data_IF_422796113973
#
_entry.id   IF_422796113973
#
_cell.length_a   1.000
_cell.length_b   1.000
_cell.length_c   1.000
_cell.angle_alpha   90.00
_cell.angle_beta   90.00
_cell.angle_gamma   90.00
#
_symmetry.space_group_name_H-M   'P 1'
#
loop_
_entity.id
_entity.type
_entity.pdbx_description
1 polymer ?
#
# COMPACT_ATOMS: atom_id res chain seq x y z
N UNK A 1 4.69 7.70 -9.43
CA UNK A 1 3.89 7.52 -8.16
C UNK A 1 4.38 6.73 -7.43
N UNK A 2 5.17 7.18 -5.84
CA UNK A 2 5.32 6.61 -4.92
C UNK A 2 4.42 6.83 -3.98
N UNK A 3 4.88 5.32 -2.94
CA UNK A 3 3.72 4.62 -1.81
C UNK A 3 4.21 3.62 -1.27
N UNK A 4 3.87 3.82 0.06
CA UNK A 4 4.58 2.96 0.95
C UNK A 4 3.44 1.68 0.74
N UNK A 5 4.18 0.58 1.20
CA UNK A 5 2.76 -0.55 1.32
C UNK A 5 3.42 -0.56 3.15
N UNK A 6 1.49 -0.72 3.48
CA UNK A 6 1.14 -0.47 4.52
C UNK A 6 0.97 -1.80 5.03
N UNK A 7 0.36 -2.80 4.84
CA UNK A 7 -0.43 -3.86 4.93
C UNK A 7 -0.61 -4.94 3.79
N UNK A 8 -0.52 -6.11 4.35
CA UNK A 8 -0.80 -7.46 3.54
C UNK A 8 -2.42 -7.98 4.39
N UNK A 9 -3.75 -7.60 3.00
CA UNK A 9 -4.19 -8.29 3.83
C UNK A 9 -5.41 -9.40 2.75
N UNK A 10 -5.26 -10.55 2.91
CA UNK A 10 -5.93 -11.59 1.92
C UNK A 10 -5.39 -11.43 0.57
N UNK A 11 -5.75 -10.89 -0.28
CA UNK A 11 -4.99 -10.98 -1.89
C UNK A 11 -4.73 -9.20 -2.41
N UNK A 12 -4.83 -8.63 -1.46
CA UNK A 12 -4.37 -7.25 -1.85
C UNK A 12 -3.46 -7.21 -0.71
N UNK A 13 -3.00 -5.63 -0.78
CA UNK A 13 -1.47 -4.86 -0.22
C UNK A 13 -2.66 -3.32 0.28
N UNK A 14 -2.74 -2.45 0.82
CA UNK A 14 -3.02 -1.49 1.60
C UNK A 14 -0.96 -0.54 1.19
N UNK A 15 -1.60 0.22 0.33
CA UNK A 15 -0.87 1.31 0.08
C UNK A 15 -1.62 2.62 0.24
N UNK A 16 -0.04 3.54 0.89
CA UNK A 16 -0.40 4.74 1.45
C UNK A 16 0.66 5.62 0.53
N UNK A 17 0.07 6.87 -0.43
CA UNK A 17 0.63 7.82 -1.47
C UNK A 17 1.31 9.08 -0.12
N UNK A 18 2.49 9.69 -0.93
CA UNK A 18 2.85 10.40 -0.21
C UNK A 18 2.01 11.93 0.20
N UNK A 19 0.78 12.04 -0.13
CA UNK A 19 -0.20 12.67 0.24
C UNK A 19 -1.26 12.54 1.22
N UNK A 20 -0.59 10.67 2.05
CA UNK A 20 -1.66 10.60 2.56
C UNK A 20 -2.82 9.12 2.34
N UNK A 21 -3.30 9.18 1.10
CA UNK A 21 -4.12 8.72 0.30
C UNK A 21 -4.02 7.38 0.65
N UNK A 22 -4.96 6.06 1.08
CA UNK A 22 -4.93 4.95 1.22
C UNK A 22 -5.42 4.38 -0.10
N UNK A 23 -5.04 3.47 -0.70
CA UNK A 23 -5.60 2.60 -1.77
C UNK A 23 -5.34 1.30 -1.65
N UNK A 24 -5.62 0.23 -2.29
CA UNK A 24 -5.65 -0.82 -2.51
C UNK A 24 -4.63 -1.82 -3.85
N UNK A 25 -3.88 -2.13 -3.48
CA UNK A 25 -3.16 -2.65 -5.17
C UNK A 25 -3.27 -4.32 -4.89
N UNK A 26 -3.62 -5.53 -6.00
CA UNK A 26 -4.02 -6.73 -5.62
C UNK A 26 -2.22 -7.31 -5.38
N UNK A 27 -2.35 -8.37 -4.65
CA UNK A 27 -0.87 -8.89 -3.70
C UNK A 27 0.02 -8.95 -5.15
N UNK A 28 -0.75 -10.14 -6.03
CA UNK A 28 -0.05 -10.16 -7.39
C UNK A 28 1.17 -9.64 -7.99
N UNK A 29 0.52 -8.46 -7.72
CA UNK A 29 1.56 -6.97 -8.53
C UNK A 29 2.60 -7.01 -7.48
N UNK A 30 2.51 -6.63 -6.30
CA UNK A 30 3.29 -6.73 -5.20
C UNK A 30 4.08 -7.57 -4.00
N UNK A 31 4.05 -8.68 -4.49
CA UNK A 31 4.10 -10.42 -3.72
C UNK A 31 6.12 -10.06 -3.37
N UNK A 32 6.31 -9.44 -4.77
CA UNK A 32 8.26 -8.92 -4.15
C UNK A 32 8.27 -8.50 -3.15
N UNK A 33 7.38 -7.23 -2.43
CA UNK A 33 8.17 -6.42 -2.06
C UNK A 33 7.58 -6.64 -0.45
N UNK A 34 8.07 -5.86 0.38
CA UNK A 34 7.18 -6.02 2.08
C UNK A 34 6.38 -4.96 2.52
N UNK A 35 6.08 -5.38 3.66
CA UNK A 35 5.37 -3.71 4.77
C UNK A 35 6.43 -3.09 5.04
N UNK A 36 6.40 -1.69 5.31
CA UNK A 36 7.23 -0.64 5.42
C UNK A 36 8.15 -0.32 3.37
N UNK A 37 8.07 -1.16 2.90
CA UNK A 37 8.58 -0.81 1.75
C UNK A 37 8.34 0.10 0.79
N UNK A 38 8.63 1.36 0.28
CA UNK A 38 8.45 2.59 -0.55
C UNK A 38 8.33 1.97 -2.18
N UNK A 39 7.04 1.87 -3.15
CA UNK A 39 7.72 1.01 -3.99
C UNK A 39 6.98 2.74 -5.39
N UNK A 40 7.70 2.58 -6.36
CA UNK A 40 7.21 3.60 -7.00
C UNK A 40 6.37 2.71 -8.13
N UNK A 41 4.71 3.27 -8.56
CA UNK A 41 3.97 2.72 -9.94
C UNK A 41 4.59 3.46 -11.15
N UNK A 42 5.23 2.89 -12.27
CA UNK A 42 5.45 4.13 -13.63
C UNK A 42 3.68 3.90 -14.39
N UNK A 43 3.77 4.52 -15.59
CA UNK A 43 2.44 5.04 -16.21
C UNK A 43 2.61 3.44 -16.79
N UNK A 44 3.22 2.77 -16.95
CA UNK A 44 2.41 1.25 -17.79
C UNK A 44 2.61 0.38 -16.97
N UNK A 45 2.25 0.85 -15.68
CA UNK A 45 2.07 0.20 -14.72
C UNK A 45 2.91 -0.98 -13.59
N UNK A 46 4.11 -0.66 -14.24
CA UNK A 46 5.21 -1.24 -13.53
C UNK A 46 5.51 -1.16 -12.29
N UNK A 47 5.56 -1.92 -11.14
CA UNK A 47 5.99 -1.70 -9.87
C UNK A 47 7.22 -2.04 -9.43
N UNK A 48 8.04 -0.77 -8.91
CA UNK A 48 9.68 -0.98 -8.37
C UNK A 48 10.19 -0.42 -7.32
N UNK A 49 10.94 -1.22 -6.49
CA UNK A 49 11.22 -0.88 -5.12
C UNK A 49 11.78 0.48 -5.58
N UNK A 50 11.68 1.07 -4.66
CA UNK A 50 12.50 2.43 -4.22
C UNK A 50 13.57 2.20 -3.09
N UNK A 51 14.93 2.75 -3.22
CA UNK A 51 15.68 2.67 -2.16
C UNK A 51 15.63 2.74 -0.81
N UNK A 52 14.39 3.67 -0.74
CA UNK A 52 13.79 4.14 0.86
C UNK A 52 13.49 3.69 1.29
N UNK A 53 13.89 2.95 2.83
CA UNK A 53 13.64 2.03 3.66
C UNK A 53 12.98 3.06 4.86
N UNK A 54 11.34 2.88 4.98
CA UNK A 54 10.73 3.84 6.16
C UNK A 54 11.21 2.91 7.15
N UNK A 55 11.65 3.13 7.62
CA UNK A 55 11.89 3.01 9.38
C UNK A 55 10.96 3.48 10.22
N UNK A 56 9.51 3.17 9.89
CA UNK A 56 8.54 3.49 10.63
C UNK A 56 8.54 2.75 12.16
N UNK A 57 8.60 3.72 13.37
CA UNK A 57 8.21 3.16 14.51
C UNK A 57 6.63 3.40 14.58
N UNK A 58 5.62 4.00 13.77
CA UNK A 58 4.34 4.20 14.08
C UNK A 58 4.09 2.86 13.28
N UNK A 59 3.20 1.75 14.56
CA UNK A 59 2.20 1.06 14.44
C UNK A 59 0.34 1.83 14.07
N UNK A 60 0.55 1.11 12.76
CA UNK A 60 -1.00 1.75 12.08
C UNK A 60 -1.72 0.13 12.29
N UNK A 61 -2.96 0.91 13.29
CA UNK A 61 -3.95 -0.61 13.73
C UNK A 61 -5.27 -0.69 12.40
N UNK A 62 -5.08 -1.52 11.01
CA UNK A 62 -5.79 -1.26 10.53
C UNK A 62 -7.05 -2.23 10.60
N UNK A 63 -8.50 -1.51 11.32
CA UNK A 63 -9.78 -2.55 11.63
C UNK A 63 -9.98 -3.06 9.98
N UNK A 64 -10.49 -4.22 10.06
CA UNK A 64 -10.89 -5.21 9.01
C UNK A 64 -12.34 -4.57 8.56
N UNK A 65 -12.99 -3.77 9.06
CA UNK A 65 -14.77 -3.70 9.06
C UNK A 65 -14.81 -2.35 8.41
N UNK A 66 -14.37 -1.59 7.22
CA UNK A 66 -14.77 -0.91 6.77
C UNK A 66 -15.88 -1.24 5.39
N UNK A 67 -16.75 -1.28 5.20
CA UNK A 67 -17.62 -1.71 4.06
C UNK A 67 -18.12 -0.40 4.06
N UNK A 68 -17.92 0.77 3.30
CA UNK A 68 -18.13 1.92 2.99
C UNK A 68 -19.40 1.30 1.88
N UNK A 69 -20.56 1.90 2.36
CA UNK A 69 -22.05 1.71 2.08
C UNK A 69 -22.28 3.44 1.36
N UNK A 70 -21.88 3.73 0.38
CA UNK A 70 -22.69 4.76 -0.44
C UNK A 70 -24.28 4.59 -0.20
N UNK A 71 -25.05 5.41 0.61
CA UNK A 71 -26.62 5.88 1.09
C UNK A 71 -26.65 7.47 1.48
N UNK A 72 -26.32 8.04 0.18
CA UNK A 72 -27.57 8.79 -0.27
C UNK A 72 -27.22 9.54 -1.68
#
# INVERSE_FOLDING_TARGET
MKFTIVCYVNDYAICKDDNGEIFNLPKEKVSCFKEGDVINMGEDGEVVKDEEIVEDEEKYYICDDVVIFYND
#
